data_IF_007368077766
#
_entry.id   IF_007368077766
#
_cell.length_a   1.000
_cell.length_b   1.000
_cell.length_c   1.000
_cell.angle_alpha   90.00
_cell.angle_beta   90.00
_cell.angle_gamma   90.00
#
_symmetry.space_group_name_H-M   'P 1'
#
loop_
_entity.id
_entity.type
_entity.pdbx_description
1 polymer ?
#
# COMPACT_ATOMS: atom_id res chain seq x y z
N UNK A 1 -20.80 -7.27 11.82
CA UNK A 1 -19.30 -7.39 11.96
C UNK A 1 -18.79 -6.13 12.80
N UNK A 2 -18.01 -6.71 13.47
CA UNK A 2 -16.83 -5.62 14.12
C UNK A 2 -15.71 -5.26 12.88
N UNK A 3 -15.75 -3.93 13.01
CA UNK A 3 -14.36 -3.46 12.24
C UNK A 3 -13.54 -2.86 12.99
N UNK A 4 -12.04 -2.92 13.11
CA UNK A 4 -11.57 -2.66 13.89
C UNK A 4 -10.58 -1.52 13.22
N UNK A 5 -9.35 -0.71 13.33
CA UNK A 5 -8.48 -0.19 12.76
C UNK A 5 -6.95 -0.10 13.76
N UNK A 6 -5.65 -0.21 13.33
CA UNK A 6 -4.62 0.15 13.56
C UNK A 6 -3.95 1.53 14.41
N UNK A 7 -4.27 1.86 15.38
CA UNK A 7 -3.79 2.98 15.89
C UNK A 7 -2.14 3.51 15.58
N UNK A 8 -1.48 2.32 15.65
CA UNK A 8 0.33 2.22 15.76
C UNK A 8 0.81 0.88 14.47
N UNK A 9 0.61 1.62 12.89
CA UNK A 9 1.29 0.84 12.61
C UNK A 9 2.57 0.86 12.29
N UNK A 10 3.72 1.22 12.99
CA UNK A 10 4.56 1.30 13.04
C UNK A 10 5.23 -0.17 14.22
N UNK A 11 3.96 -0.26 15.43
CA UNK A 11 3.75 -1.40 16.40
C UNK A 11 3.94 -2.60 15.25
N UNK A 12 2.99 -2.36 14.80
CA UNK A 12 2.65 -3.56 14.11
C UNK A 12 3.78 -3.80 13.13
N UNK A 13 4.40 -2.83 12.36
CA UNK A 13 5.70 -3.74 11.33
C UNK A 13 6.82 -3.87 12.54
N UNK A 14 7.08 -3.27 13.25
CA UNK A 14 7.58 -4.16 14.40
C UNK A 14 7.67 -5.36 15.03
N UNK A 15 6.46 -5.62 15.20
CA UNK A 15 6.12 -6.94 15.46
C UNK A 15 6.51 -7.96 14.42
N UNK A 16 5.91 -7.80 13.02
CA UNK A 16 6.44 -8.43 11.77
C UNK A 16 7.70 -9.23 11.84
N UNK A 17 8.73 -7.86 12.06
CA UNK A 17 9.86 -7.33 11.90
C UNK A 17 10.55 -8.61 12.92
N UNK A 18 9.92 -8.44 14.30
CA UNK A 18 10.50 -9.21 15.81
C UNK A 18 10.05 -10.62 15.46
N UNK A 19 8.66 -11.03 15.09
CA UNK A 19 8.61 -12.37 14.99
C UNK A 19 9.58 -12.87 13.43
N UNK A 20 9.76 -12.15 12.64
CA UNK A 20 10.92 -12.38 11.58
C UNK A 20 12.35 -12.76 11.70
N UNK A 21 13.26 -12.00 12.94
CA UNK A 21 14.38 -12.67 13.48
C UNK A 21 14.19 -13.25 14.27
N UNK A 22 13.21 -13.63 14.82
CA UNK A 22 12.87 -14.85 15.61
C UNK A 22 13.32 -16.24 14.89
N UNK A 23 12.76 -16.22 13.85
CA UNK A 23 12.81 -17.18 12.32
C UNK A 23 13.87 -17.46 11.49
N UNK A 24 15.44 -15.98 12.40
CA UNK A 24 16.41 -16.10 10.82
C UNK A 24 16.35 -14.98 9.91
N UNK A 25 15.78 -14.04 9.91
CA UNK A 25 15.57 -13.22 9.02
C UNK A 25 16.59 -11.75 9.49
N UNK A 26 17.32 -10.96 8.46
CA UNK A 26 18.13 -10.06 9.05
C UNK A 26 17.20 -9.14 8.40
N UNK A 27 17.43 -7.72 9.28
CA UNK A 27 16.89 -6.56 8.58
C UNK A 27 18.15 -5.57 8.75
N UNK A 28 18.20 -5.04 7.48
CA UNK A 28 19.21 -3.72 7.75
C UNK A 28 18.24 -2.27 6.97
N UNK A 29 18.56 -1.30 8.19
CA UNK A 29 17.70 -0.15 7.68
C UNK A 29 18.90 0.96 7.05
N UNK A 30 18.63 1.44 6.37
CA UNK A 30 19.62 3.00 5.76
C UNK A 30 20.67 1.91 4.52
N UNK A 31 19.73 1.27 4.48
CA UNK A 31 20.64 0.44 3.18
C UNK A 31 19.76 0.23 1.84
N UNK A 32 20.10 1.70 1.26
CA UNK A 32 19.37 1.69 0.19
C UNK A 32 19.77 0.98 -1.55
N UNK A 33 19.18 0.24 -2.01
CA UNK A 33 19.01 -1.12 -3.08
C UNK A 33 19.13 0.00 -4.25
N UNK A 34 20.12 0.16 -5.00
CA UNK A 34 20.65 0.97 -6.38
C UNK A 34 20.57 -0.14 -7.49
N UNK A 35 20.59 -1.23 -7.32
CA UNK A 35 20.69 -2.01 -8.45
C UNK A 35 19.58 -3.36 -8.23
N UNK A 36 19.47 -3.76 -8.94
CA UNK A 36 18.89 -5.56 -9.00
C UNK A 36 19.60 -5.94 -10.03
N UNK A 37 20.42 -7.03 -9.48
CA UNK A 37 21.32 -7.77 -10.27
C UNK A 37 21.27 -8.65 -11.01
N UNK A 38 21.51 -9.16 -11.61
CA UNK A 38 20.48 -10.35 -12.83
C UNK A 38 21.05 -11.05 -13.92
N UNK A 39 21.82 -11.46 -15.05
CA UNK A 39 22.49 -11.99 -15.60
C UNK A 39 21.50 -12.26 -16.84
N UNK A 40 20.25 -11.10 -17.09
CA UNK A 40 19.58 -11.54 -18.28
C UNK A 40 18.52 -12.20 -18.15
N UNK A 41 18.68 -13.63 -17.31
CA UNK A 41 17.61 -14.13 -17.20
C UNK A 41 16.60 -14.40 -15.55
N UNK A 42 18.04 -14.32 -14.65
CA UNK A 42 17.91 -14.95 -13.56
C UNK A 42 18.00 -13.77 -12.50
N UNK A 43 17.74 -13.33 -11.31
CA UNK A 43 18.31 -12.68 -10.16
C UNK A 43 19.68 -13.41 -9.47
N UNK A 44 20.32 -12.74 -9.38
CA UNK A 44 21.87 -13.14 -8.87
C UNK A 44 22.11 -12.27 -7.28
N UNK A 45 21.11 -11.15 -7.08
CA UNK A 45 21.26 -10.42 -5.72
C UNK A 45 20.69 -8.81 -6.20
N UNK A 46 21.49 -8.04 -4.86
CA UNK A 46 21.14 -6.30 -5.17
C UNK A 46 22.33 -6.11 -5.06
N UNK A 47 22.78 -4.60 -5.05
CA UNK A 47 23.63 -3.75 -5.04
C UNK A 47 23.23 -2.79 -3.89
N UNK A 48 23.58 -2.67 -2.90
CA UNK A 48 23.59 -1.32 -2.13
C UNK A 48 24.39 0.32 -2.87
N UNK A 49 23.66 0.93 -2.25
CA UNK A 49 24.05 2.37 -2.54
C UNK A 49 26.31 2.56 -1.80
N UNK A 50 25.87 1.67 -1.07
CA UNK A 50 27.50 1.62 -0.06
C UNK A 50 28.48 0.85 -0.95
N UNK A 51 28.30 0.76 -2.09
CA UNK A 51 28.78 -0.98 -2.99
C UNK A 51 28.56 -2.00 -2.11
N UNK A 52 28.17 -2.65 -1.39
CA UNK A 52 28.07 -3.58 -1.34
C UNK A 52 26.87 -4.71 -2.24
N UNK A 53 27.75 -5.84 -2.27
CA UNK A 53 26.73 -6.74 -2.85
C UNK A 53 25.79 -7.98 -1.77
N UNK A 54 24.52 -8.41 -1.93
CA UNK A 54 23.86 -9.16 -1.32
C UNK A 54 23.70 -9.99 -2.74
N UNK A 55 23.98 -11.38 -2.51
CA UNK A 55 23.60 -12.28 -3.65
C UNK A 55 22.41 -13.14 -2.79
N UNK A 56 21.42 -12.98 -3.73
CA UNK A 56 20.51 -13.63 -3.17
C UNK A 56 19.55 -14.49 -4.81
N UNK A 57 19.24 -15.08 -4.48
CA UNK A 57 18.29 -16.26 -6.10
C UNK A 57 17.19 -15.93 -6.07
N UNK A 58 16.43 -15.03 -4.91
CA UNK A 58 14.80 -14.64 -5.08
C UNK A 58 14.92 -13.28 -4.36
N UNK A 59 14.25 -12.18 -4.65
CA UNK A 59 14.29 -10.57 -4.82
C UNK A 59 12.57 -10.47 -4.74
N UNK A 60 11.79 -9.75 -3.38
CA UNK A 60 10.65 -9.92 -3.34
C UNK A 60 11.02 -7.58 -2.97
N UNK A 61 10.41 -7.35 -3.98
CA UNK A 61 10.14 -5.63 -4.06
C UNK A 61 8.63 -5.68 -3.39
N UNK A 62 8.82 -5.26 -2.30
CA UNK A 62 8.01 -4.41 -1.43
C UNK A 62 7.98 -3.32 -1.15
N UNK A 63 8.65 -2.03 -1.80
CA UNK A 63 9.30 -0.94 -1.38
C UNK A 63 8.35 0.21 -1.88
N UNK A 64 6.97 -0.01 -1.72
CA UNK A 64 5.67 0.83 -1.35
C UNK A 64 5.74 1.91 -2.54
N UNK A 65 5.93 2.93 -2.61
CA UNK A 65 6.12 4.30 -3.63
C UNK A 65 7.42 4.14 -4.36
N UNK A 66 7.93 3.52 -3.94
CA UNK A 66 9.68 3.45 -4.46
C UNK A 66 9.56 1.79 -5.28
N UNK A 67 8.39 1.22 -5.62
CA UNK A 67 8.62 0.01 -5.88
C UNK A 67 8.55 -0.08 -7.48
N UNK A 68 7.81 0.95 -8.47
CA UNK A 68 8.01 1.34 -9.40
C UNK A 68 9.51 1.62 -10.02
N UNK A 69 10.05 2.30 -9.37
CA UNK A 69 11.32 2.74 -9.51
C UNK A 69 12.42 1.04 -9.33
N UNK A 70 11.85 0.32 -8.11
CA UNK A 70 12.81 -1.42 -8.12
C UNK A 70 12.31 -1.61 -9.15
N UNK A 71 11.33 -1.98 -10.25
CA UNK A 71 10.45 -2.82 -11.15
C UNK A 71 11.59 -2.29 -12.52
N UNK A 72 11.56 -1.01 -12.48
CA UNK A 72 12.50 -0.40 -13.46
C UNK A 72 14.37 -0.83 -13.68
N UNK A 73 14.42 -1.02 -12.27
CA UNK A 73 16.04 -1.21 -12.11
C UNK A 73 16.15 -2.66 -11.98
N UNK A 74 15.38 -3.69 -12.04
CA UNK A 74 14.78 -4.74 -12.55
C UNK A 74 14.67 -5.14 -14.42
N UNK A 75 14.37 -4.13 -14.40
CA UNK A 75 14.03 -4.49 -16.69
C UNK A 75 12.67 -4.96 -16.50
N UNK A 76 11.71 -4.88 -15.64
CA UNK A 76 10.47 -5.74 -15.55
C UNK A 76 9.48 -4.67 -15.64
N UNK A 77 9.58 -3.26 -15.75
CA UNK A 77 8.44 -2.43 -15.63
C UNK A 77 7.33 -2.49 -17.16
N UNK A 78 8.03 -2.51 -17.90
CA UNK A 78 7.43 -2.78 -19.64
C UNK A 78 7.11 -3.77 -20.15
N UNK A 79 7.19 -4.69 -19.47
CA UNK A 79 6.08 -6.34 -19.46
C UNK A 79 4.46 -5.94 -18.52
N UNK A 80 4.34 -5.14 -17.46
CA UNK A 80 3.28 -4.73 -16.95
C UNK A 80 2.47 -4.08 -18.07
N UNK A 81 1.15 -4.87 -17.55
CA UNK A 81 -0.09 -4.21 -18.14
C UNK A 81 -0.81 -3.02 -17.23
N UNK A 82 -0.51 -3.49 -15.81
CA UNK A 82 -0.99 -2.87 -14.92
C UNK A 82 0.08 -1.81 -14.15
N UNK A 83 0.45 -0.33 -14.66
CA UNK A 83 0.86 0.28 -14.05
C UNK A 83 0.89 1.08 -12.62
N UNK A 84 1.97 0.94 -11.33
CA UNK A 84 1.86 2.00 -10.46
C UNK A 84 2.40 2.90 -10.30
N UNK A 85 2.45 3.87 -9.46
CA UNK A 85 2.87 5.32 -9.32
C UNK A 85 2.79 5.66 -8.20
N UNK A 86 3.76 6.67 -7.35
CA UNK A 86 3.01 7.54 -5.97
C UNK A 86 1.93 8.18 -6.43
N UNK A 87 1.18 8.59 -5.89
CA UNK A 87 0.30 9.44 -5.44
C UNK A 87 0.30 9.90 -4.29
N UNK A 88 -0.02 11.34 -4.24
CA UNK A 88 0.79 12.18 -2.71
C UNK A 88 -0.90 11.99 -2.19
N UNK A 89 -1.24 11.80 -1.07
CA UNK A 89 -2.42 11.85 -0.38
C UNK A 89 -2.39 13.06 1.14
N UNK A 90 -3.29 13.02 1.43
CA UNK A 90 -2.85 14.51 3.53
C UNK A 90 -4.11 13.65 3.87
N UNK A 91 -3.51 13.41 5.15
CA UNK A 91 -4.41 12.96 6.39
C UNK A 91 -4.25 14.32 7.23
N UNK A 92 -5.41 14.84 8.10
CA UNK A 92 -5.19 15.10 8.56
C UNK A 92 -6.08 14.93 9.97
N UNK A 93 -5.41 15.92 11.14
CA UNK A 93 -6.10 15.65 12.38
C UNK A 93 -6.61 16.91 13.27
N UNK A 94 -8.11 16.49 13.82
CA UNK A 94 -8.96 17.84 14.00
C UNK A 94 -9.41 16.68 15.28
N UNK A 95 -9.89 17.94 16.20
CA UNK A 95 -10.45 18.00 17.52
C UNK A 95 -11.44 17.35 17.07
N UNK A 96 -11.85 16.34 18.02
CA UNK A 96 -13.22 14.99 18.20
C UNK A 96 -14.56 15.85 18.33
N UNK A 97 -15.48 15.94 17.74
CA UNK A 97 -16.85 16.67 18.73
C UNK A 97 -17.00 15.37 19.97
N UNK A 98 -17.60 15.83 20.73
CA UNK A 98 -18.53 15.09 21.70
C UNK A 98 -19.52 13.95 21.08
N UNK A 99 -19.12 12.90 21.61
CA UNK A 99 -19.91 11.26 21.23
C UNK A 99 -19.33 11.05 20.05
N UNK A 100 -17.91 11.41 19.39
CA UNK A 100 -16.92 11.00 18.31
C UNK A 100 -15.49 10.88 18.83
N UNK A 101 -15.78 10.61 20.12
CA UNK A 101 -14.20 10.24 21.00
C UNK A 101 -13.85 8.44 20.24
N UNK A 102 -12.68 8.49 20.85
CA UNK A 102 -12.14 6.78 20.79
C UNK A 102 -13.31 5.96 22.34
N UNK A 103 -13.06 7.09 23.50
CA UNK A 103 -13.48 6.57 24.50
C UNK A 103 -14.99 6.40 24.30
N UNK A 104 -15.56 6.75 23.16
CA UNK A 104 -17.27 6.85 22.73
C UNK A 104 -17.77 5.46 22.19
N UNK A 105 -16.32 4.63 21.60
CA UNK A 105 -16.71 3.56 20.88
C UNK A 105 -17.40 3.76 19.40
N UNK A 106 -17.01 5.31 19.08
CA UNK A 106 -17.05 5.97 17.71
C UNK A 106 -16.81 5.03 16.58
N UNK A 107 -17.49 5.01 15.53
CA UNK A 107 -17.14 3.64 14.31
C UNK A 107 -16.07 4.83 13.35
N UNK A 108 -15.28 4.03 12.53
CA UNK A 108 -14.92 4.43 11.52
C UNK A 108 -15.93 4.69 10.36
N UNK A 109 -15.71 5.70 9.74
CA UNK A 109 -17.02 6.77 9.09
C UNK A 109 -16.41 6.29 7.64
N UNK A 110 -16.59 5.76 6.55
CA UNK A 110 -16.11 5.99 4.80
C UNK A 110 -17.64 6.80 4.25
N UNK A 111 -17.54 7.98 4.08
CA UNK A 111 -18.34 8.92 3.29
C UNK A 111 -18.02 8.70 1.94
N UNK A 112 -18.71 7.74 1.62
CA UNK A 112 -18.63 8.66 -0.62
C UNK A 112 -19.32 9.76 -0.81
N UNK A 113 -20.39 9.89 -0.37
CA UNK A 113 -21.30 11.11 -1.02
C UNK A 113 -20.51 12.38 -0.94
N UNK A 114 -19.50 12.43 0.31
CA UNK A 114 -19.20 13.76 0.78
C UNK A 114 -17.25 13.50 0.38
N UNK A 115 -16.96 12.12 0.00
CA UNK A 115 -15.74 11.92 -0.55
C UNK A 115 -14.79 12.22 0.21
N UNK A 116 -15.05 11.47 1.97
CA UNK A 116 -13.66 11.51 2.83
C UNK A 116 -14.27 10.02 3.80
N UNK A 117 -13.14 9.92 4.77
CA UNK A 117 -13.32 8.54 5.85
C UNK A 117 -12.70 9.59 6.93
N UNK A 118 -13.37 9.06 8.18
CA UNK A 118 -12.66 9.44 9.55
C UNK A 118 -12.79 8.90 10.01
N UNK A 119 -12.09 8.70 11.19
CA UNK A 119 -12.02 7.60 12.76
C UNK A 119 -11.89 8.20 13.97
N UNK A 120 -11.95 7.66 14.98
CA UNK A 120 -11.40 8.44 16.49
C UNK A 120 -9.89 8.37 16.21
N UNK A 121 -9.18 9.12 16.82
CA UNK A 121 -8.06 8.99 17.05
C UNK A 121 -7.69 9.18 19.16
N UNK A 122 -6.81 8.78 19.45
CA UNK A 122 -5.93 9.34 20.73
C UNK A 122 -5.72 10.49 20.82
N UNK A 123 -6.12 10.88 22.30
CA UNK A 123 -6.24 12.35 22.85
C UNK A 123 -7.33 13.09 22.65
N UNK A 124 -8.43 12.57 22.57
CA UNK A 124 -9.71 13.87 22.01
C UNK A 124 -9.77 14.03 20.37
N UNK A 125 -9.35 13.64 19.54
CA UNK A 125 -8.85 14.15 18.08
C UNK A 125 -9.52 12.86 17.48
N UNK A 126 -9.85 13.25 15.71
CA UNK A 126 -10.24 12.27 14.60
C UNK A 126 -9.00 12.64 13.48
N UNK A 127 -8.91 11.40 12.70
CA UNK A 127 -8.02 11.50 11.47
C UNK A 127 -8.95 11.45 10.66
N UNK A 128 -9.20 12.56 9.55
CA UNK A 128 -9.51 12.78 8.33
C UNK A 128 -8.90 12.46 7.25
N UNK A 129 -9.55 11.99 6.13
CA UNK A 129 -8.98 11.59 4.52
C UNK A 129 -9.60 11.52 3.63
N UNK A 130 -9.21 12.08 2.31
CA UNK A 130 -10.01 11.58 1.37
C UNK A 130 -10.41 10.06 0.87
N UNK A 131 -11.43 9.80 -0.12
CA UNK A 131 -11.36 9.28 -0.45
C UNK A 131 -11.52 8.56 -2.26
N UNK A 132 -11.01 9.87 -2.50
CA UNK A 132 -10.53 10.52 -4.01
C UNK A 132 -11.75 10.30 -4.58
N UNK A 133 -13.02 11.44 -4.58
CA UNK A 133 -13.89 11.16 -5.36
C UNK A 133 -13.92 11.50 -7.08
N UNK A 134 -14.35 11.23 -7.83
CA UNK A 134 -14.05 11.34 -9.53
C UNK A 134 -14.33 13.17 -9.19
N UNK A 135 -14.29 14.32 -8.83
CA UNK A 135 -14.44 15.58 -8.95
C UNK A 135 -13.12 15.94 -8.07
N UNK A 136 -12.21 15.06 -7.25
CA UNK A 136 -11.00 15.77 -6.90
C UNK A 136 -9.35 15.22 -7.79
N UNK A 137 -8.98 16.13 -7.84
CA UNK A 137 -7.51 15.86 -8.42
C UNK A 137 -6.74 14.77 -7.61
N UNK A 138 -6.29 14.02 -8.67
CA UNK A 138 -5.12 13.25 -8.31
C UNK A 138 -4.02 13.59 -8.20
N UNK A 139 -3.08 13.85 -7.54
CA UNK A 139 -1.59 14.54 -7.33
C UNK A 139 -0.78 13.39 -7.51
N UNK A 140 -0.63 12.96 -8.31
CA UNK A 140 0.10 12.10 -8.96
C UNK A 140 2.19 12.73 -9.00
N UNK A 141 2.83 11.69 -8.31
CA UNK A 141 4.69 11.76 -8.30
C UNK A 141 4.79 11.16 -9.19
N UNK A 142 6.24 12.03 -9.17
CA UNK A 142 7.46 11.44 -10.46
C UNK A 142 8.12 10.75 -9.51
N UNK A 143 8.97 11.22 -8.69
CA UNK A 143 9.84 11.14 -8.04
C UNK A 143 9.27 11.08 -6.17
N UNK A 144 9.10 9.73 -5.85
CA UNK A 144 9.18 9.46 -4.44
C UNK A 144 10.34 9.59 -3.75
N UNK A 145 11.11 10.36 -4.02
CA UNK A 145 11.90 11.27 -2.77
C UNK A 145 12.00 12.65 -3.21
N UNK A 146 10.77 13.04 -4.14
CA UNK A 146 11.02 14.54 -3.77
C UNK A 146 9.73 14.72 -4.30
N UNK A 147 8.94 15.39 -3.36
CA UNK A 147 7.55 15.44 -3.28
C UNK A 147 7.35 16.55 -2.13
N UNK A 148 6.34 17.24 -1.95
CA UNK A 148 5.53 17.83 -1.05
C UNK A 148 5.15 17.29 -0.08
N UNK A 149 5.73 17.15 1.42
CA UNK A 149 5.35 16.36 2.70
C UNK A 149 4.34 16.93 3.30
N UNK A 150 4.48 18.59 3.00
CA UNK A 150 3.61 19.73 4.24
C UNK A 150 2.17 19.70 3.32
N UNK A 151 0.97 19.81 4.25
CA UNK A 151 -0.47 19.32 3.69
C UNK A 151 -0.67 20.75 3.46
N UNK A 152 -1.59 21.18 2.77
CA UNK A 152 -1.98 22.12 1.74
C UNK A 152 -3.35 22.79 2.60
N UNK A 153 -3.43 23.78 1.99
CA UNK A 153 -4.59 24.84 2.80
C UNK A 153 -6.03 24.30 2.00
N UNK A 154 -6.03 24.48 0.59
CA UNK A 154 -6.91 24.16 -0.31
C UNK A 154 -7.37 23.00 -0.14
N UNK A 155 -6.47 21.60 0.02
CA UNK A 155 -7.16 20.32 0.07
C UNK A 155 -7.74 19.95 1.65
N UNK A 156 -6.78 20.71 2.86
CA UNK A 156 -7.66 21.01 4.08
C UNK A 156 -8.45 21.40 4.61
N UNK A 157 -8.91 23.11 3.90
CA UNK A 157 -10.55 23.76 3.10
C UNK A 157 -11.60 22.68 2.86
N UNK A 158 -11.49 21.94 1.92
CA UNK A 158 -12.27 20.78 1.32
C UNK A 158 -12.31 20.18 2.32
N UNK A 159 -11.99 19.45 3.13
CA UNK A 159 -11.66 18.07 3.88
C UNK A 159 -12.15 18.68 4.63
N UNK A 160 -12.14 19.74 5.78
CA UNK A 160 -12.98 20.34 6.96
C UNK A 160 -14.34 20.45 6.50
N UNK A 161 -14.52 21.67 5.52
CA UNK A 161 -16.05 21.60 5.13
C UNK A 161 -17.12 20.46 4.33
N UNK A 162 -16.38 19.54 4.41
CA UNK A 162 -17.06 17.86 4.03
C UNK A 162 -17.41 17.44 5.27
N UNK A 163 -16.56 17.52 6.40
CA UNK A 163 -16.54 16.67 7.54
C UNK A 163 -17.55 17.80 8.41
N UNK A 164 -17.62 18.86 8.06
CA UNK A 164 -18.52 20.16 9.05
C UNK A 164 -20.45 19.88 8.63
N UNK A 165 -19.97 19.81 7.25
CA UNK A 165 -21.23 19.23 6.90
C UNK A 165 -21.98 17.68 7.32
N UNK A 166 -21.04 17.00 7.69
CA UNK A 166 -21.58 15.68 8.10
C UNK A 166 -21.89 15.68 9.37
N UNK A 167 -20.76 16.47 9.61
CA UNK A 167 -21.30 16.39 11.47
C UNK A 167 -21.63 18.00 11.94
N UNK A 168 -22.33 18.39 12.03
CA UNK A 168 -22.76 19.63 12.35
C UNK A 168 -22.29 20.45 13.28
N UNK A 169 -22.18 19.44 14.66
CA UNK A 169 -21.09 19.79 15.98
C UNK A 169 -19.51 19.72 15.38
N UNK A 170 -19.07 19.92 14.49
CA UNK A 170 -18.01 19.95 14.38
C UNK A 170 -17.06 21.45 14.36
N UNK A 171 -16.24 21.76 15.24
CA UNK A 171 -15.55 22.50 15.33
C UNK A 171 -14.69 22.61 14.31
N UNK A 172 -14.40 23.45 13.10
CA UNK A 172 -13.29 23.40 12.31
C UNK A 172 -11.95 24.12 12.53
N UNK A 173 -11.17 23.63 12.78
CA UNK A 173 -9.65 24.18 13.12
C UNK A 173 -9.28 25.38 12.47
N UNK A 174 -8.85 26.05 13.10
CA UNK A 174 -8.03 27.87 12.17
C UNK A 174 -7.25 27.70 11.46
N UNK A 175 -6.07 26.66 11.59
CA UNK A 175 -5.27 25.92 10.68
C UNK A 175 -4.98 24.30 10.31
N UNK A 176 -4.12 23.80 9.51
CA UNK A 176 -4.06 22.77 9.28
C UNK A 176 -3.42 21.83 10.16
N UNK A 177 -3.69 20.83 10.61
CA UNK A 177 -2.63 19.66 10.94
C UNK A 177 -3.42 18.25 10.51
N UNK A 178 -1.61 17.85 10.28
CA UNK A 178 -1.82 16.54 9.39
C UNK A 178 -0.57 16.23 8.78
N UNK A 179 -0.41 15.29 7.90
CA UNK A 179 0.45 14.84 6.88
C UNK A 179 0.11 14.73 5.85
N UNK A 180 1.48 15.00 4.60
CA UNK A 180 1.60 14.40 3.37
C UNK A 180 2.13 13.11 3.61
N UNK A 181 1.57 12.27 2.87
CA UNK A 181 1.82 10.54 2.52
C UNK A 181 2.00 10.38 1.02
N UNK A 182 2.60 9.16 0.78
CA UNK A 182 2.41 8.51 -0.97
C UNK A 182 2.00 7.14 -0.50
N UNK A 183 0.85 7.26 -1.16
CA UNK A 183 0.36 5.95 -1.98
C UNK A 183 0.94 5.13 -3.12
N UNK A 184 1.31 3.75 -3.35
CA UNK A 184 1.65 3.59 -4.41
C UNK A 184 0.80 2.89 -5.34
N UNK A 185 -0.12 3.83 -5.87
CA UNK A 185 -1.38 3.45 -6.37
C UNK A 185 -1.31 2.51 -7.99
N UNK A 186 -2.25 1.85 -8.20
CA UNK A 186 -2.45 1.09 -9.36
C UNK A 186 -3.07 1.48 -10.10
N UNK A 187 -3.44 1.55 -11.47
CA UNK A 187 -4.59 2.20 -12.65
C UNK A 187 -5.55 1.32 -11.99
N UNK A 188 -5.80 0.77 -11.74
CA UNK A 188 -6.84 -0.17 -11.05
C UNK A 188 -7.32 -0.37 -9.60
N UNK A 189 -6.40 0.49 -8.86
CA UNK A 189 -6.20 0.58 -7.26
C UNK A 189 -6.42 -1.02 -6.50
N UNK A 190 -6.23 -1.83 -7.32
CA UNK A 190 -6.13 -3.66 -7.35
C UNK A 190 -4.45 -3.69 -6.90
N UNK A 191 -3.93 -4.75 -6.00
CA UNK A 191 -2.55 -4.48 -6.06
C UNK A 191 -1.67 -5.69 -6.60
N UNK A 192 -0.59 -5.47 -6.98
CA UNK A 192 -0.21 -6.82 -7.53
C UNK A 192 0.94 -7.68 -6.33
N UNK A 193 0.56 -8.72 -6.85
CA UNK A 193 0.69 -10.01 -6.06
C UNK A 193 1.35 -11.08 -7.47
N UNK A 194 2.50 -10.98 -7.50
CA UNK A 194 2.90 -11.40 -9.30
C UNK A 194 4.76 -11.85 -8.84
N UNK A 195 4.50 -12.84 -9.65
CA UNK A 195 6.37 -12.89 -10.46
C UNK A 195 6.41 -12.09 -11.49
N UNK A 196 7.38 -11.84 -11.94
CA UNK A 196 8.31 -11.45 -13.23
C UNK A 196 8.31 -12.24 -14.55
N UNK A 197 9.01 -11.81 -15.66
CA UNK A 197 9.67 -12.48 -16.51
C UNK A 197 10.74 -12.71 -15.73
N UNK A 198 11.85 -12.17 -15.37
CA UNK A 198 13.04 -12.35 -14.95
C UNK A 198 12.93 -13.37 -13.55
N UNK A 199 13.30 -14.34 -13.72
CA UNK A 199 13.70 -15.62 -12.68
C UNK A 199 13.98 -15.24 -11.20
N UNK A 200 13.60 -15.77 -10.42
CA UNK A 200 13.52 -14.89 -8.79
C UNK A 200 13.04 -13.46 -8.39
N UNK A 201 12.38 -12.53 -9.43
CA UNK A 201 11.84 -11.62 -9.35
C UNK A 201 10.42 -11.78 -8.97
N UNK A 202 9.91 -10.82 -7.62
CA UNK A 202 8.49 -11.18 -7.63
C UNK A 202 8.20 -9.68 -6.75
N UNK A 203 7.06 -9.61 -6.87
CA UNK A 203 6.32 -8.01 -6.77
C UNK A 203 5.33 -8.38 -5.58
N UNK A 204 5.41 -7.44 -4.44
CA UNK A 204 4.42 -7.13 -3.89
C UNK A 204 3.96 -5.77 -3.50
N UNK A 205 3.28 -5.42 -4.24
CA UNK A 205 3.57 -3.51 -4.69
C UNK A 205 2.17 -3.28 -5.30
N UNK A 206 2.07 -1.90 -5.47
CA UNK A 206 0.22 -0.73 -6.19
C UNK A 206 -0.48 -1.43 -4.64
N UNK A 207 0.03 -0.73 -3.68
CA UNK A 207 -0.92 -1.25 -2.43
C UNK A 207 -2.20 0.06 -1.93
N UNK A 208 -2.43 0.99 -3.14
CA UNK A 208 -3.26 1.58 -3.54
C UNK A 208 -4.21 2.47 -2.12
N UNK A 209 -3.27 2.26 -0.74
CA UNK A 209 -3.71 3.09 0.01
C UNK A 209 -4.20 2.15 1.12
N UNK A 210 -4.76 0.90 0.70
CA UNK A 210 -5.62 0.03 1.21
C UNK A 210 -5.57 -1.49 1.49
N UNK A 211 -4.19 -2.02 1.84
CA UNK A 211 -3.56 -2.83 1.56
C UNK A 211 -3.05 -3.29 2.88
N UNK A 212 -2.86 -2.57 3.79
CA UNK A 212 -2.41 -3.24 5.30
C UNK A 212 -3.18 -4.14 6.32
N UNK A 213 -4.18 -3.59 5.69
CA UNK A 213 -5.01 -5.41 6.53
C UNK A 213 -5.24 -6.66 5.80
N UNK A 214 -4.25 -6.40 4.83
CA UNK A 214 -3.94 -7.80 3.69
C UNK A 214 -2.75 -8.22 3.69
N UNK A 215 -1.34 -7.48 4.50
CA UNK A 215 -0.40 -8.03 4.68
C UNK A 215 0.08 -9.44 4.83
N UNK A 216 -0.61 -10.25 5.97
CA UNK A 216 -0.46 -11.38 6.05
C UNK A 216 -0.40 -12.28 4.76
N UNK A 217 -1.78 -11.91 4.01
CA UNK A 217 -2.30 -12.65 2.98
C UNK A 217 -1.06 -12.35 1.77
N UNK A 218 -1.46 -11.33 1.32
CA UNK A 218 0.07 -10.90 0.50
C UNK A 218 1.54 -12.05 0.72
N UNK A 219 1.60 -11.52 1.95
CA UNK A 219 2.93 -12.69 2.19
C UNK A 219 2.62 -14.23 2.34
N UNK A 220 1.45 -14.66 2.36
CA UNK A 220 0.78 -16.06 1.70
C UNK A 220 1.02 -16.47 0.22
N UNK A 221 0.33 -15.14 -0.63
CA UNK A 221 0.61 -15.23 -2.14
C UNK A 221 1.94 -15.01 -2.48
N UNK A 222 2.42 -14.60 -1.90
CA UNK A 222 4.39 -14.31 -2.44
C UNK A 222 4.67 -15.90 -2.53
N UNK A 223 4.66 -15.94 -1.03
CA UNK A 223 5.43 -17.37 -0.92
C UNK A 223 4.64 -18.54 -1.67
N UNK A 224 3.45 -18.57 -2.29
CA UNK A 224 3.02 -20.12 -2.88
C UNK A 224 3.54 -19.42 -4.43
N UNK A 225 3.79 -18.07 -4.77
CA UNK A 225 4.34 -17.67 -6.07
C UNK A 225 5.70 -18.05 -5.89
N UNK A 226 6.41 -18.15 -5.16
CA UNK A 226 7.84 -18.97 -5.01
C UNK A 226 8.05 -19.93 -4.93
N UNK A 227 7.22 -20.85 -4.62
CA UNK A 227 7.02 -22.04 -4.24
C UNK A 227 6.68 -22.97 -5.84
N UNK A 228 5.66 -22.06 -6.14
CA UNK A 228 5.11 -22.57 -7.56
C UNK A 228 6.24 -22.51 -8.58
N UNK A 229 6.98 -21.67 -8.70
CA UNK A 229 8.02 -21.17 -9.47
C UNK A 229 9.43 -21.84 -9.39
N UNK A 230 9.79 -22.46 -7.92
CA UNK A 230 10.75 -23.25 -7.91
C UNK A 230 10.62 -24.23 -8.53
N UNK A 231 8.82 -24.95 -7.99
CA UNK A 231 8.56 -26.19 -8.39
C UNK A 231 8.47 -26.24 -10.20
N UNK A 232 8.95 -24.92 -10.98
CA UNK A 232 8.79 -25.05 -12.25
C UNK A 232 7.15 -24.93 -13.15
N UNK A 233 6.34 -23.79 -12.25
CA UNK A 233 5.48 -23.87 -12.21
C UNK A 233 5.07 -22.69 -12.70
N UNK A 234 4.33 -22.62 -14.07
CA UNK A 234 4.53 -21.03 -14.71
C UNK A 234 2.80 -20.42 -14.03
N UNK A 235 3.41 -19.35 -13.20
CA UNK A 235 1.66 -18.86 -12.69
C UNK A 235 0.88 -17.81 -13.88
N UNK A 236 1.42 -17.29 -15.23
CA UNK A 236 1.33 -16.81 -15.80
C UNK A 236 0.23 -17.69 -16.83
N UNK A 237 0.42 -18.75 -16.87
CA UNK A 237 -0.01 -19.77 -17.60
C UNK A 237 -1.45 -20.40 -17.54
N UNK A 238 -0.77 -20.81 -15.73
CA UNK A 238 -1.52 -21.28 -14.82
C UNK A 238 -1.81 -21.06 -13.49
N UNK A 239 -2.96 -20.05 -13.44
CA UNK A 239 -2.98 -19.00 -11.77
C UNK A 239 -3.18 -20.01 -11.00
N UNK A 240 -2.23 -19.79 -9.67
CA UNK A 240 -2.21 -20.41 -8.53
C UNK A 240 -3.43 -19.99 -7.66
N UNK A 241 -4.29 -21.27 -7.15
CA UNK A 241 -5.29 -20.05 -6.49
C UNK A 241 -5.08 -21.04 -4.93
N UNK A 242 -5.66 -20.30 -4.08
CA UNK A 242 -5.08 -20.23 -2.48
C UNK A 242 -7.00 -20.73 -2.16
N UNK A 243 -6.71 -21.40 -1.03
CA UNK A 243 -8.53 -21.51 -0.30
C UNK A 243 -7.86 -20.87 1.27
N UNK A 244 -8.91 -20.22 1.63
CA UNK A 244 -8.95 -19.53 2.78
C UNK A 244 -9.24 -20.58 3.74
N UNK A 245 -8.21 -20.98 4.77
CA UNK A 245 -8.32 -22.22 5.39
C UNK A 245 -9.52 -21.94 6.59
N UNK A 246 -10.24 -20.70 7.11
CA UNK A 246 -11.47 -20.75 7.96
C UNK A 246 -12.54 -20.12 7.24
N UNK A 247 -12.67 -19.67 5.83
CA UNK A 247 -13.82 -19.32 4.90
C UNK A 247 -14.09 -20.24 4.07
N UNK A 248 -13.36 -21.12 3.60
CA UNK A 248 -13.06 -22.35 2.47
C UNK A 248 -13.33 -21.97 0.99
N UNK A 249 -13.77 -20.60 1.13
CA UNK A 249 -13.26 -19.32 -0.11
C UNK A 249 -11.96 -19.74 -0.93
N UNK A 250 -11.98 -19.84 -2.29
CA UNK A 250 -10.73 -19.83 -3.14
C UNK A 250 -11.04 -18.77 -3.63
N UNK A 251 -9.17 -18.61 -4.14
CA UNK A 251 -8.65 -16.73 -4.59
C UNK A 251 -7.94 -17.51 -5.50
N UNK A 252 -8.26 -17.08 -6.82
CA UNK A 252 -7.64 -16.71 -7.63
C UNK A 252 -6.60 -15.92 -7.43
N UNK A 253 -5.37 -15.92 -7.55
CA UNK A 253 -3.92 -15.08 -7.42
C UNK A 253 -3.71 -14.21 -8.57
N UNK A 254 -3.88 -15.44 -10.29
CA UNK A 254 -3.89 -14.08 -10.93
C UNK A 254 -4.62 -13.05 -11.34
N UNK A 255 -5.45 -12.91 -10.47
CA UNK A 255 -6.53 -11.44 -10.30
C UNK A 255 -6.05 -10.63 -9.76
N UNK A 256 -4.72 -10.83 -9.50
CA UNK A 256 -3.03 -9.72 -8.81
C UNK A 256 -2.33 -9.83 -9.46
N UNK A 257 -2.42 -10.49 -10.87
CA UNK A 257 -1.35 -10.27 -12.12
C UNK A 257 -1.46 -9.14 -12.51
N UNK A 258 0.40 -8.54 -12.61
CA UNK A 258 0.82 -7.68 -13.52
C UNK A 258 0.15 -7.74 -14.83
N UNK A 259 -0.28 -9.07 -15.46
CA UNK A 259 -0.35 -8.96 -16.77
C UNK A 259 -1.91 -8.86 -16.81
N UNK A 260 -2.68 -8.77 -15.81
CA UNK A 260 -4.13 -8.25 -16.14
C UNK A 260 -5.02 -7.52 -16.92
N UNK A 261 -5.82 -7.39 -17.27
CA UNK A 261 -6.12 -6.07 -18.05
C UNK A 261 -7.07 -5.21 -16.84
N UNK A 262 -7.07 -3.87 -16.50
CA UNK A 262 -7.52 -2.95 -15.95
C UNK A 262 -8.78 -3.26 -15.56
N UNK A 263 -8.97 -3.88 -13.87
CA UNK A 263 -10.19 -4.13 -13.47
C UNK A 263 -11.13 -2.82 -13.26
N UNK A 264 -12.60 -2.85 -13.54
CA UNK A 264 -13.38 -1.88 -13.73
C UNK A 264 -13.57 -2.02 -11.59
N UNK A 265 -12.70 -0.42 -10.87
CA UNK A 265 -13.27 -0.34 -9.75
C UNK A 265 -14.32 0.97 -9.39
N UNK A 266 -14.02 1.25 -8.11
CA UNK A 266 -14.50 2.32 -7.59
C UNK A 266 -13.30 3.46 -8.43
N UNK A 267 -12.19 3.15 -8.48
CA UNK A 267 -11.24 4.20 -8.61
C UNK A 267 -11.08 5.22 -7.29
N UNK A 268 -11.15 4.40 -6.56
CA UNK A 268 -10.66 4.94 -5.21
C UNK A 268 -10.25 4.29 -4.19
N UNK A 269 -9.30 5.13 -3.08
CA UNK A 269 -8.80 3.98 -1.82
C UNK A 269 -9.68 2.78 -1.13
N UNK A 270 -11.20 3.08 -1.57
CA UNK A 270 -11.87 2.23 -1.10
C UNK A 270 -12.19 0.12 -1.76
N UNK A 271 -11.31 0.42 -3.22
CA UNK A 271 -11.03 -0.54 -4.09
C UNK A 271 -12.58 -0.64 -4.95
#
# INVERSE_FOLDING_TARGET
PLSGFMDDPMLAAHNYIFAAKHHGAETRFKSEVVSIDNDGKKITGVTLASGEKIEAPIVVNAAGPHASKINRMAGVADEMNIRHRPLRQEVYVAPAPDGFKLEDDAPVVADLDTGIYFRPHPGGTLNLGGTEPACDELHWVEDADDWRQETTVEIWETMMLRLARRMPNFGVPVSPSGIGALYDATDDWVPIYDRSSLDGFFMACGTSGNQFKNAPLAAIFIRLLIEAAEAGKNHDDEPIRYVGPRSGKEINIGAFSRLRQALVTSGTVMG
#
